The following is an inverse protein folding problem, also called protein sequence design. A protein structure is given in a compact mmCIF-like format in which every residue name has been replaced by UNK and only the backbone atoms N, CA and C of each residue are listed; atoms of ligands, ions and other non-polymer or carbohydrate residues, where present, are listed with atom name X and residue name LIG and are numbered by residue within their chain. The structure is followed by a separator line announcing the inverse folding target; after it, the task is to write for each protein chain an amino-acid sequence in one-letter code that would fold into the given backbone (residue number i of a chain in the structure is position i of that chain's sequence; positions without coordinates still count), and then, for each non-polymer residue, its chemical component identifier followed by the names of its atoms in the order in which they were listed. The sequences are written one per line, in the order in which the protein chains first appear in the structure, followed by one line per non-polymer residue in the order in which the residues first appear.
data_IF_565502418636
#
_entry.id   IF_565502418636
#
_cell.length_a   1.000
_cell.length_b   1.000
_cell.length_c   1.000
_cell.angle_alpha   90.00
_cell.angle_beta   90.00
_cell.angle_gamma   90.00
#
_symmetry.space_group_name_H-M   'P 1'
#
loop_
_entity.id
_entity.type
_entity.pdbx_description
1 polymer ?
#
# COMPACT_ATOMS: atom_id res chain seq x y z
N UNK A 1 -4.42 5.80 8.10
CA UNK A 1 -4.58 4.24 8.04
C UNK A 1 -4.80 3.52 9.37
N UNK A 2 -4.11 4.00 10.41
CA UNK A 2 -4.55 3.53 12.07
C UNK A 2 -6.18 4.02 11.63
N UNK A 3 -6.57 4.91 11.50
CA UNK A 3 -8.01 5.88 12.18
C UNK A 3 -9.00 4.81 10.80
N UNK A 4 -9.12 4.64 9.66
CA UNK A 4 -9.78 3.98 9.28
C UNK A 4 -9.35 2.59 9.72
N UNK A 5 -8.60 1.70 9.72
CA UNK A 5 -8.32 0.50 10.29
C UNK A 5 -9.36 0.10 11.37
N UNK A 6 -9.00 1.04 12.67
CA UNK A 6 -9.81 0.87 14.10
C UNK A 6 -11.29 1.19 13.76
N UNK A 7 -11.75 2.09 13.00
CA UNK A 7 -13.44 2.50 12.61
C UNK A 7 -13.95 0.96 11.86
N UNK A 8 -13.21 0.88 11.03
CA UNK A 8 -13.82 0.10 9.86
C UNK A 8 -13.57 -1.41 9.84
N UNK A 9 -13.18 -1.90 10.62
CA UNK A 9 -12.23 -3.05 11.23
C UNK A 9 -13.66 -3.96 11.47
N UNK A 10 -14.52 -3.12 12.50
CA UNK A 10 -16.01 -4.25 12.87
C UNK A 10 -16.94 -4.54 11.57
N UNK A 11 -16.75 -3.28 10.42
CA UNK A 11 -17.74 -3.31 9.58
C UNK A 11 -16.61 -4.26 8.61
N UNK A 12 -15.90 -4.91 8.39
CA UNK A 12 -14.71 -6.10 7.49
C UNK A 12 -14.21 -5.33 7.40
N UNK A 13 -13.68 -4.67 7.16
CA UNK A 13 -11.52 -3.60 6.80
C UNK A 13 -10.63 -3.94 7.07
N UNK A 14 -9.66 -4.53 6.54
CA UNK A 14 -8.49 -5.09 7.07
C UNK A 14 -7.50 -4.13 6.32
N UNK A 15 -6.92 -3.47 6.13
CA UNK A 15 -5.73 -2.90 6.34
C UNK A 15 -4.13 -3.57 6.24
N UNK A 16 -3.54 -3.97 5.04
CA UNK A 16 -2.47 -4.65 4.76
C UNK A 16 -0.97 -3.34 4.46
N UNK A 17 -0.51 -2.71 5.22
CA UNK A 17 1.29 -2.38 4.96
C UNK A 17 1.70 -3.32 3.65
N UNK A 18 2.28 -2.86 3.34
CA UNK A 18 3.46 -3.76 2.13
C UNK A 18 4.71 -2.42 2.17
N UNK A 19 5.56 -2.62 3.78
CA UNK A 19 7.08 -1.60 3.14
C UNK A 19 7.75 -2.19 1.51
N UNK A 20 8.16 -1.37 1.08
CA UNK A 20 9.24 -1.38 -0.72
C UNK A 20 10.27 -0.56 -0.54
N UNK A 21 11.28 -0.67 -0.77
CA UNK A 21 12.40 0.68 -1.04
C UNK A 21 12.84 0.96 -2.55
N UNK A 22 11.68 0.76 -3.06
CA UNK A 22 11.95 0.67 -5.03
C UNK A 22 12.18 1.92 -5.03
N UNK A 23 11.29 2.98 -4.12
CA UNK A 23 11.25 4.63 -4.57
C UNK A 23 12.06 5.55 -3.30
N UNK A 24 12.96 6.38 -4.03
CA UNK A 24 13.92 6.99 -3.71
C UNK A 24 14.63 6.38 -2.20
N UNK A 25 14.58 5.06 -1.89
CA UNK A 25 15.22 4.35 -0.67
C UNK A 25 14.57 4.88 0.39
N UNK A 26 13.07 5.40 0.56
CA UNK A 26 12.39 5.34 1.78
C UNK A 26 12.10 4.84 2.37
N UNK A 27 12.83 3.38 2.75
CA UNK A 27 12.05 1.86 3.10
C UNK A 27 13.70 1.53 3.51
N UNK A 28 14.68 2.19 4.31
CA UNK A 28 16.48 1.13 4.46
C UNK A 28 16.21 0.50 5.15
N UNK A 29 15.15 0.26 6.22
CA UNK A 29 15.61 -1.18 7.26
C UNK A 29 15.28 -2.56 6.48
N UNK A 30 16.30 -2.89 7.31
CA UNK A 30 17.05 -4.28 6.30
C UNK A 30 16.22 -5.02 6.46
N UNK A 31 14.99 -5.14 8.01
CA UNK A 31 14.14 -6.06 8.37
C UNK A 31 13.22 -5.55 8.83
N UNK A 32 12.07 -6.48 9.49
CA UNK A 32 10.53 -6.13 10.15
C UNK A 32 11.01 -5.65 11.39
N UNK A 33 12.14 -5.58 11.97
CA UNK A 33 12.51 -5.09 13.21
C UNK A 33 12.73 -3.55 13.51
N UNK A 34 13.76 -3.39 12.27
CA UNK A 34 14.35 -1.98 12.24
C UNK A 34 12.75 -1.17 11.44
N UNK A 35 12.28 -1.66 10.48
CA UNK A 35 11.44 -0.79 9.97
C UNK A 35 10.29 -0.51 11.12
N UNK A 36 9.38 -1.81 12.01
CA UNK A 36 8.69 -1.18 13.29
C UNK A 36 9.88 0.05 14.41
N UNK A 37 10.53 -0.27 14.97
CA UNK A 37 11.64 0.47 15.17
C UNK A 37 11.51 2.32 14.80
N UNK A 38 11.76 2.40 13.35
CA UNK A 38 11.75 3.29 12.61
C UNK A 38 10.35 4.18 12.58
N UNK A 39 9.12 3.22 12.53
CA UNK A 39 7.96 3.75 12.61
C UNK A 39 7.93 4.24 13.89
N UNK A 40 7.94 3.61 15.23
CA UNK A 40 7.61 3.58 16.57
C UNK A 40 8.32 4.71 17.01
N UNK A 41 10.04 4.80 17.05
CA UNK A 41 10.86 5.95 17.46
C UNK A 41 11.22 6.95 16.36
N UNK A 42 11.21 6.95 15.36
CA UNK A 42 11.73 7.85 14.56
C UNK A 42 10.93 8.69 14.00
N UNK A 43 10.01 8.10 12.84
CA UNK A 43 8.90 9.10 11.83
C UNK A 43 7.94 7.57 11.54
N UNK A 44 6.66 7.80 12.25
CA UNK A 44 6.17 8.60 13.23
C UNK A 44 6.87 8.88 14.56
N UNK A 45 7.36 8.38 14.73
CA UNK A 45 7.66 8.31 16.08
C UNK A 45 6.96 8.58 17.15
N UNK A 46 7.57 8.64 18.34
CA UNK A 46 6.42 9.14 19.50
C UNK A 46 5.79 7.74 19.83
N UNK A 47 5.92 6.48 19.97
CA UNK A 47 5.29 5.16 20.49
C UNK A 47 3.97 4.97 19.29
N UNK A 48 4.36 5.87 18.35
CA UNK A 48 3.76 5.12 17.40
C UNK A 48 3.36 3.70 17.01
N UNK A 49 2.31 3.37 16.71
CA UNK A 49 2.61 1.50 16.35
C UNK A 49 1.24 1.37 15.10
N UNK A 50 1.42 0.84 13.95
CA UNK A 50 0.48 0.55 13.13
C UNK A 50 -0.40 -0.36 14.09
N UNK A 51 -2.14 -0.13 13.66
CA UNK A 51 -3.01 -0.69 13.77
C UNK A 51 -3.60 -1.82 13.09
N UNK A 52 -2.24 -2.18 12.19
CA UNK A 52 -2.99 -3.23 10.85
C UNK A 52 -1.42 -4.18 10.88
N UNK A 53 -1.57 -4.92 9.96
CA UNK A 53 -0.66 -5.91 9.86
C UNK A 53 0.61 -5.19 8.46
N UNK A 54 2.25 -5.25 8.62
CA UNK A 54 2.59 -4.99 7.73
C UNK A 54 3.27 -6.28 7.26
N UNK A 55 3.58 -6.54 6.32
CA UNK A 55 4.29 -7.85 5.53
C UNK A 55 5.83 -7.72 5.65
N UNK A 56 6.52 -8.27 5.28
CA UNK A 56 7.67 -8.31 4.86
C UNK A 56 7.83 -7.30 3.80
N UNK A 57 9.06 -6.99 3.73
CA UNK A 57 9.66 -5.90 2.47
C UNK A 57 9.72 -6.29 1.50
N UNK A 58 9.43 -5.98 0.29
CA UNK A 58 9.16 -6.50 -1.19
C UNK A 58 9.50 -5.42 -2.16
N UNK A 59 9.41 -6.10 -3.41
CA UNK A 59 9.23 -4.83 -4.67
C UNK A 59 8.41 -4.92 -5.37
N UNK A 60 7.49 -4.11 -5.56
CA UNK A 60 6.34 -3.94 -6.67
C UNK A 60 6.10 -4.05 -7.62
N UNK A 61 7.69 -3.47 -8.98
CA UNK A 61 7.60 -3.34 -9.49
C UNK A 61 9.12 -3.73 -10.48
N UNK A 62 8.86 -4.29 -11.85
CA UNK A 62 10.08 -4.38 -12.27
C UNK A 62 10.28 -6.44 -12.05
N UNK A 63 11.58 -7.14 -12.50
CA UNK A 63 11.67 -8.61 -12.72
C UNK A 63 10.98 -9.18 -11.38
N UNK A 64 11.53 -9.01 -10.64
CA UNK A 64 11.47 -9.26 -9.21
C UNK A 64 9.85 -8.73 -8.48
N UNK A 65 8.85 -8.22 -9.16
CA UNK A 65 7.61 -7.90 -8.80
C UNK A 65 7.36 -8.79 -8.28
N UNK A 66 6.37 -8.33 -6.33
CA UNK A 66 5.91 -9.86 -6.18
C UNK A 66 4.59 -10.35 -7.21
N UNK A 67 4.18 -11.52 -7.01
CA UNK A 67 3.17 -11.68 -7.76
C UNK A 67 1.50 -11.14 -7.10
N UNK A 68 0.89 -10.61 -6.44
CA UNK A 68 0.10 -9.62 -5.68
C UNK A 68 0.16 -8.68 -6.37
N UNK A 69 1.10 -7.68 -6.54
CA UNK A 69 1.04 -6.76 -6.83
C UNK A 69 1.00 -6.77 -8.33
N UNK A 70 1.65 -7.73 -9.37
CA UNK A 70 1.51 -7.51 -10.55
C UNK A 70 -0.38 -8.25 -11.08
N UNK A 71 -0.95 -9.08 -9.75
CA UNK A 71 -2.33 -9.47 -10.45
C UNK A 71 -2.89 -7.96 -10.18
N UNK A 72 -2.61 -6.94 -8.50
CA UNK A 72 -3.13 -5.77 -8.69
C UNK A 72 -3.06 -4.74 -9.89
N UNK A 73 -2.12 -4.64 -10.32
CA UNK A 73 -1.72 -3.49 -11.40
C UNK A 73 -2.26 -4.17 -12.60
N UNK A 74 -2.43 -5.26 -12.45
CA UNK A 74 -3.79 -5.83 -13.94
C UNK A 74 -5.02 -5.43 -13.96
N UNK A 75 -5.66 -5.27 -12.85
CA UNK A 75 -7.13 -5.21 -12.88
C UNK A 75 -7.39 -3.44 -12.68
N UNK A 76 -6.66 -2.35 -12.14
CA UNK A 76 -6.87 -1.24 -12.47
C UNK A 76 -5.79 -0.55 -13.49
N UNK A 77 -6.01 0.35 -13.84
CA UNK A 77 -5.42 1.23 -14.86
C UNK A 77 -4.25 2.36 -13.72
N UNK A 78 -3.17 2.62 -14.59
CA UNK A 78 -2.13 3.14 -13.88
C UNK A 78 -2.66 4.45 -13.46
N UNK A 79 -1.87 5.16 -11.88
CA UNK A 79 -2.65 6.21 -11.82
C UNK A 79 -1.80 7.43 -11.84
N UNK A 80 -1.16 7.45 -12.43
CA UNK A 80 0.02 8.51 -12.93
C UNK A 80 0.73 8.16 -14.07
N UNK A 81 1.28 9.12 -14.98
CA UNK A 81 2.07 8.20 -16.26
C UNK A 81 3.49 9.22 -16.29
N UNK A 82 3.82 9.44 -14.95
CA UNK A 82 5.46 10.45 -14.73
C UNK A 82 6.39 9.29 -14.03
N UNK A 83 7.56 8.67 -14.51
CA UNK A 83 8.25 8.12 -13.55
C UNK A 83 9.43 8.76 -13.07
N UNK A 84 9.51 8.98 -11.94
CA UNK A 84 10.61 9.73 -11.38
C UNK A 84 11.92 8.81 -11.95
N UNK A 85 12.91 9.76 -11.46
CA UNK A 85 14.34 9.68 -12.07
C UNK A 85 15.08 8.59 -10.88
N UNK A 86 14.61 8.92 -9.45
CA UNK A 86 14.97 8.07 -8.67
C UNK A 86 14.18 7.14 -8.02
N UNK A 87 13.96 5.71 -8.92
CA UNK A 87 13.19 4.61 -8.78
C UNK A 87 14.23 3.44 -9.16
N UNK A 88 14.26 2.47 -8.36
CA UNK A 88 15.40 1.52 -8.26
C UNK A 88 14.79 -0.06 -8.59
N UNK A 89 13.72 0.02 -9.96
CA UNK A 89 13.95 -1.14 -10.74
C UNK A 89 13.93 -1.37 -12.06
N UNK A 90 13.43 -2.11 -12.78
CA UNK A 90 13.40 -2.28 -14.30
C UNK A 90 12.85 -4.25 -14.58
N UNK A 91 12.66 -4.21 -15.49
CA UNK A 91 12.47 -3.08 -16.28
C UNK A 91 10.73 -2.25 -16.10
N UNK A 92 10.66 -1.27 -16.97
CA UNK A 92 9.21 -0.31 -16.31
C UNK A 92 8.36 -0.57 -17.18
N UNK A 93 7.07 -1.24 -16.90
CA UNK A 93 6.00 -0.99 -17.12
C UNK A 93 4.83 0.32 -16.99
N UNK A 94 3.59 0.51 -17.79
CA UNK A 94 2.42 1.14 -18.13
C UNK A 94 1.73 1.12 -16.73
N UNK A 95 1.70 0.16 -16.05
CA UNK A 95 0.80 -0.02 -14.77
C UNK A 95 1.73 -0.02 -13.64
N UNK A 96 3.11 -0.05 -13.47
CA UNK A 96 4.16 0.44 -12.37
C UNK A 96 3.14 0.97 -11.54
N UNK A 97 3.52 0.83 -9.86
CA UNK A 97 3.47 1.49 -8.87
C UNK A 97 4.29 2.86 -9.25
N UNK A 98 3.68 4.00 -8.67
CA UNK A 98 4.73 5.39 -9.18
C UNK A 98 5.28 6.07 -7.92
N UNK A 99 4.75 5.66 -6.72
CA UNK A 99 5.47 5.87 -5.46
C UNK A 99 4.79 5.46 -4.23
N UNK A 100 5.54 5.72 -3.22
CA UNK A 100 5.07 5.26 -1.93
C UNK A 100 3.66 5.50 -1.13
N UNK A 101 2.83 4.75 -0.97
CA UNK A 101 1.78 5.24 -0.06
C UNK A 101 0.12 4.95 -1.59
N UNK A 102 1.02 4.72 -2.64
CA UNK A 102 0.26 3.98 -3.53
C UNK A 102 -1.03 3.06 -3.08
N UNK A 103 -2.60 3.21 -3.11
CA UNK A 103 -3.43 2.29 -2.65
C UNK A 103 -4.44 1.30 -3.47
N UNK A 104 -4.33 0.08 -3.25
CA UNK A 104 -5.58 -0.82 -3.95
C UNK A 104 -6.68 -1.29 -2.56
N UNK A 105 -7.98 -1.20 -3.28
CA UNK A 105 -9.07 -1.62 -2.78
C UNK A 105 -9.41 -2.66 -3.30
N UNK A 106 -9.20 -3.55 -2.30
CA UNK A 106 -9.45 -5.73 -2.75
C UNK A 106 -10.92 -5.96 -2.15
N UNK A 107 -11.91 -5.96 -2.82
CA UNK A 107 -13.19 -6.81 -2.37
C UNK A 107 -13.03 -8.36 -1.95
N UNK A 108 -13.69 -8.67 -0.71
CA UNK A 108 -13.35 -10.33 -0.10
C UNK A 108 -13.84 -11.19 -1.43
N UNK A 109 -14.17 -10.81 -2.49
CA UNK A 109 -14.00 -11.65 -3.65
C UNK A 109 -12.57 -12.15 -4.21
N UNK A 110 -11.91 -11.31 -3.87
CA UNK A 110 -10.28 -11.05 -4.41
C UNK A 110 -9.91 -10.11 -5.37
N UNK A 111 -11.37 -9.51 -5.63
CA UNK A 111 -11.12 -8.72 -7.11
C UNK A 111 -10.76 -7.45 -6.27
N UNK A 112 -9.84 -6.76 -7.33
CA UNK A 112 -9.37 -5.46 -6.98
C UNK A 112 -10.61 -4.34 -7.70
N UNK A 113 -11.04 -3.44 -6.91
CA UNK A 113 -12.06 -2.75 -6.69
C UNK A 113 -11.77 -1.00 -7.67
N UNK A 114 -10.73 -0.49 -6.99
CA UNK A 114 -10.18 0.73 -6.91
C UNK A 114 -8.31 0.73 -6.66
N UNK A 115 -7.53 1.56 -7.37
CA UNK A 115 -6.88 1.91 -7.28
C UNK A 115 -6.67 3.50 -7.11
N UNK A 116 -5.77 3.74 -6.19
CA UNK A 116 -5.58 5.33 -5.86
C UNK A 116 -4.32 5.58 -5.48
N UNK A 117 -4.03 7.01 -6.49
CA UNK A 117 -2.76 7.94 -6.46
C UNK A 117 -2.10 7.88 -5.36
N UNK A 118 -0.48 7.96 -5.21
CA UNK A 118 -0.49 8.08 -3.86
C UNK A 118 -0.64 9.40 -2.97
N UNK A 119 -0.93 10.73 -3.45
CA UNK A 119 -1.48 11.80 -3.26
C UNK A 119 -3.25 11.76 -2.25
N UNK A 120 -3.78 10.81 -3.17
CA UNK A 120 -5.24 10.24 -2.16
C UNK A 120 -4.87 10.21 -0.76
N UNK A 121 -5.33 11.27 0.05
CA UNK A 121 -5.45 10.95 2.03
C UNK A 121 -6.39 9.71 2.05
N UNK A 122 -5.65 9.01 3.08
CA UNK A 122 -6.84 8.00 3.03
C UNK A 122 -8.34 8.52 4.11
N UNK A 123 -8.09 9.55 4.08
CA UNK A 123 -9.69 9.67 4.75
C UNK A 123 -10.15 10.43 3.18
N UNK A 124 -10.00 10.85 2.05
CA UNK A 124 -11.06 10.42 1.34
C UNK A 124 -11.48 9.29 0.35
N UNK A 125 -10.62 8.03 0.64
CA UNK A 125 -10.99 6.85 0.00
C UNK A 125 -12.14 5.89 0.96
N UNK A 126 -12.28 7.02 2.77
CA UNK A 126 -13.76 6.57 3.30
C UNK A 126 -15.00 5.90 2.24
N UNK A 127 -15.69 6.89 1.70
CA UNK A 127 -16.68 6.30 1.41
C UNK A 127 -16.78 5.08 0.44
N UNK A 128 -15.56 5.42 -0.93
CA UNK A 128 -15.65 4.47 -1.55
C UNK A 128 -15.38 2.98 -0.55
N UNK A 129 -14.60 2.79 0.43
CA UNK A 129 -14.52 1.34 1.14
C UNK A 129 -16.17 1.33 1.50
N UNK A 130 -16.52 2.09 2.63
CA UNK A 130 -17.92 1.69 3.01
C UNK A 130 -18.90 1.63 2.10
N UNK A 131 -18.58 1.85 0.80
CA UNK A 131 -19.80 1.28 -0.71
C UNK A 131 -19.31 -0.28 -0.59
N UNK A 132 -18.01 -0.51 -0.17
CA UNK A 132 -17.53 -1.85 -0.90
C UNK A 132 -17.46 -3.04 0.49
N UNK A 133 -17.40 -2.56 1.71
CA UNK A 133 -17.88 -3.03 3.10
C UNK A 133 -19.32 -4.12 3.37
N UNK A 134 -19.79 -3.97 2.19
CA UNK A 134 -21.18 -4.70 2.17
C UNK A 134 -20.62 -6.03 2.57
N UNK A 135 -19.52 -6.38 1.47
CA UNK A 135 -18.46 -8.22 1.36
C UNK A 135 -17.57 -7.87 2.48
N UNK A 136 -17.04 -7.00 3.24
CA UNK A 136 -15.51 -7.41 3.68
C UNK A 136 -14.56 -6.70 2.41
N UNK A 137 -13.19 -6.32 3.07
CA UNK A 137 -12.87 -5.51 1.86
C UNK A 137 -11.13 -5.37 2.51
N UNK A 138 -9.93 -5.68 1.58
CA UNK A 138 -8.17 -5.37 1.79
C UNK A 138 -7.83 -3.68 1.65
N UNK A 139 -7.32 -3.01 2.11
CA UNK A 139 -6.58 -2.08 1.43
C UNK A 139 -5.48 -2.11 1.83
N UNK A 140 -4.83 -2.31 0.45
CA UNK A 140 -3.36 -2.40 0.69
C UNK A 140 -2.39 -1.41 0.01
N UNK A 141 -1.36 -0.96 0.70
CA UNK A 141 -0.46 0.25 0.40
C UNK A 141 0.65 0.49 1.63
#
# INVERSE_FOLDING_TARGET
MNALQTELEPDGLHVLGVPCNQFNGEEPGANGTEIMDGIEYVRPGNGFRPAFNLTEKIDVNGENQHPLYGYMKEFCPTTDHYYRSYTHYAPFAINDVHWNFEKFLVGRDGRVVSRYHPKVEPGDIRADISKALHTGVILVG
#
